data_IF_820637668493
#
_entry.id   IF_820637668493
#
_cell.length_a   1.000
_cell.length_b   1.000
_cell.length_c   1.000
_cell.angle_alpha   90.00
_cell.angle_beta   90.00
_cell.angle_gamma   90.00
#
_symmetry.space_group_name_H-M   'P 1'
#
loop_
_entity.id
_entity.type
_entity.pdbx_description
1 polymer ?
#
# COMPACT_ATOMS: atom_id res chain seq x y z
N UNK A 1 21.73 -3.61 27.96
CA UNK A 1 19.88 -3.74 27.88
C UNK A 1 20.19 -4.74 27.21
N UNK A 2 19.49 -5.76 28.06
CA UNK A 2 19.00 -7.18 27.27
C UNK A 2 17.93 -6.73 26.15
N UNK A 3 17.81 -6.96 25.03
CA UNK A 3 17.90 -6.57 23.76
C UNK A 3 16.37 -7.29 23.26
N UNK A 4 15.55 -7.25 24.41
CA UNK A 4 14.17 -8.06 24.22
C UNK A 4 13.14 -6.43 23.98
N UNK A 5 12.35 -7.00 22.83
CA UNK A 5 11.50 -5.73 23.00
C UNK A 5 10.11 -6.46 23.22
N UNK A 6 9.00 -6.51 23.18
CA UNK A 6 7.64 -7.20 23.73
C UNK A 6 6.64 -6.19 22.53
N UNK A 7 6.16 -6.95 21.91
CA UNK A 7 4.87 -6.24 20.89
C UNK A 7 3.83 -7.65 20.73
N UNK A 8 2.80 -7.03 20.44
CA UNK A 8 1.33 -7.48 20.47
C UNK A 8 1.56 -8.08 18.62
N UNK A 9 2.24 -7.55 17.96
CA UNK A 9 2.32 -7.27 16.69
C UNK A 9 3.68 -7.43 15.88
N UNK A 10 4.17 -8.41 15.51
CA UNK A 10 5.35 -7.74 14.52
C UNK A 10 4.90 -8.03 13.15
N UNK A 11 5.20 -7.80 12.28
CA UNK A 11 5.40 -7.68 11.01
C UNK A 11 6.54 -7.66 10.15
N UNK A 12 6.72 -8.78 9.56
CA UNK A 12 8.20 -9.04 8.99
C UNK A 12 7.89 -8.71 7.20
N UNK A 13 8.52 -7.84 7.10
CA UNK A 13 7.93 -7.10 5.66
C UNK A 13 7.51 -5.48 5.45
N UNK A 14 8.52 -4.48 4.94
CA UNK A 14 7.44 -3.11 5.36
C UNK A 14 6.99 -2.12 3.45
N UNK A 15 6.57 -3.62 2.94
CA UNK A 15 6.62 -3.01 1.55
C UNK A 15 5.04 -2.70 2.01
N UNK A 16 4.04 -1.79 0.96
CA UNK A 16 2.45 -1.89 0.98
C UNK A 16 2.03 -2.45 1.93
N UNK A 17 1.59 -4.01 1.77
CA UNK A 17 1.19 -4.51 2.33
C UNK A 17 1.35 -4.43 4.05
N UNK A 18 2.33 -4.87 4.23
CA UNK A 18 3.13 -4.92 5.38
C UNK A 18 3.09 -4.01 6.70
N UNK A 19 3.03 -2.28 5.36
CA UNK A 19 3.05 -1.15 6.27
C UNK A 19 1.22 -1.41 6.77
N UNK A 20 0.49 -1.00 5.49
CA UNK A 20 -0.65 -1.76 5.57
C UNK A 20 -1.64 -1.80 6.73
N UNK A 21 -1.20 -3.30 6.93
CA UNK A 21 -1.04 -3.92 8.36
C UNK A 21 -0.86 -3.50 9.33
N UNK A 22 0.29 -3.15 9.76
CA UNK A 22 1.32 -2.36 10.87
C UNK A 22 0.11 -1.49 11.25
N UNK A 23 -0.29 -0.17 9.90
CA UNK A 23 -0.92 0.63 10.65
C UNK A 23 -2.81 0.39 10.84
N UNK A 24 -3.12 -0.88 10.20
CA UNK A 24 -4.38 -1.24 11.06
C UNK A 24 -4.48 -1.49 12.10
N UNK A 25 -3.31 -2.38 12.64
CA UNK A 25 -3.20 -2.83 13.90
C UNK A 25 -2.98 -1.70 15.13
N UNK A 26 -2.42 -1.20 14.36
CA UNK A 26 -2.17 0.01 15.78
C UNK A 26 -3.49 0.76 16.08
N UNK A 27 -4.06 1.20 14.86
CA UNK A 27 -5.54 2.18 14.75
C UNK A 27 -6.45 1.20 15.61
N UNK A 28 -6.06 -0.32 15.38
CA UNK A 28 -7.08 -1.04 17.10
C UNK A 28 -6.49 -0.82 18.27
N UNK A 29 -5.58 -0.56 18.14
CA UNK A 29 -4.93 -0.03 20.19
C UNK A 29 -3.65 -1.02 20.32
N UNK A 30 -3.17 -2.02 19.18
CA UNK A 30 -2.11 -2.97 19.24
C UNK A 30 -0.55 -2.05 19.29
N UNK A 31 0.23 -2.43 20.43
CA UNK A 31 1.57 -2.09 20.17
C UNK A 31 2.54 -3.01 18.40
N UNK A 32 2.30 -2.18 18.06
CA UNK A 32 2.43 -3.13 16.53
C UNK A 32 3.95 -2.64 16.01
N UNK A 33 5.05 -3.49 15.72
CA UNK A 33 5.82 -3.24 15.42
C UNK A 33 6.09 -3.88 13.81
N UNK A 34 7.00 -2.89 12.91
CA UNK A 34 7.39 -3.28 11.53
C UNK A 34 8.73 -3.67 11.05
N UNK A 35 9.22 -4.39 10.30
CA UNK A 35 10.66 -4.50 10.36
C UNK A 35 11.23 -4.78 8.53
N UNK A 36 11.73 -4.41 8.18
CA UNK A 36 12.11 -4.46 6.75
C UNK A 36 13.31 -4.27 6.63
N UNK A 37 14.15 -5.43 5.75
CA UNK A 37 15.29 -5.42 5.40
C UNK A 37 15.79 -4.00 4.06
N UNK A 38 15.13 -3.31 3.54
CA UNK A 38 15.53 -2.41 2.56
C UNK A 38 15.28 -1.36 3.49
N UNK A 39 15.82 -0.44 3.12
CA UNK A 39 16.27 1.03 3.70
C UNK A 39 15.46 1.87 3.13
N UNK A 40 15.01 1.89 1.25
CA UNK A 40 15.07 2.67 0.28
C UNK A 40 13.37 1.95 -0.01
N UNK A 41 12.52 2.68 -0.63
CA UNK A 41 11.84 2.15 -1.25
C UNK A 41 12.07 1.43 -2.70
N UNK A 42 11.73 0.81 -3.40
CA UNK A 42 12.05 0.07 -4.12
C UNK A 42 11.54 1.11 -5.84
N UNK A 43 12.86 1.38 -6.33
CA UNK A 43 12.87 2.25 -7.72
C UNK A 43 12.07 1.58 -8.98
N UNK A 44 12.33 0.40 -9.02
CA UNK A 44 11.91 -0.17 -10.70
C UNK A 44 9.96 -0.17 -10.85
N UNK A 45 9.74 0.43 -11.52
CA UNK A 45 7.93 1.12 -11.72
C UNK A 45 7.49 -0.30 -11.93
N UNK A 46 6.69 -0.81 -11.22
CA UNK A 46 5.56 -2.07 -11.58
C UNK A 46 4.34 -1.73 -11.62
N UNK A 47 3.66 -2.69 -12.28
CA UNK A 47 1.94 -2.58 -12.78
C UNK A 47 1.58 -1.23 -11.90
N UNK A 48 1.10 -0.32 -12.20
CA UNK A 48 0.94 0.50 -10.93
C UNK A 48 -0.89 0.74 -11.58
N UNK A 49 -1.61 0.17 -10.68
CA UNK A 49 -3.42 0.36 -10.78
C UNK A 49 -3.42 -0.27 -9.05
N UNK A 50 -4.79 0.27 -8.71
CA UNK A 50 -5.07 -0.21 -7.61
C UNK A 50 -6.70 -0.27 -7.85
N UNK A 51 -7.48 -0.95 -7.60
CA UNK A 51 -8.83 -1.45 -8.01
C UNK A 51 -9.28 -0.68 -6.48
N UNK A 52 -10.99 -0.83 -6.42
CA UNK A 52 -11.60 -0.31 -5.73
C UNK A 52 -11.87 -0.74 -4.26
N UNK A 53 -11.38 -2.33 -4.20
CA UNK A 53 -11.45 -3.27 -2.74
C UNK A 53 -10.12 -2.47 -2.37
N UNK A 54 -8.92 -1.87 -2.57
CA UNK A 54 -7.53 -1.48 -2.24
C UNK A 54 -7.86 -0.26 -1.37
N UNK A 55 -8.45 0.60 -2.28
CA UNK A 55 -9.11 1.89 -2.40
C UNK A 55 -10.16 2.03 -0.84
N UNK A 56 -11.04 0.83 -0.87
CA UNK A 56 -12.05 0.95 0.41
C UNK A 56 -10.72 0.74 1.69
N UNK A 57 -9.88 -0.29 1.71
CA UNK A 57 -9.12 -0.87 2.83
C UNK A 57 -8.25 0.31 3.33
N UNK A 58 -7.87 1.21 2.20
CA UNK A 58 -7.06 2.20 2.82
C UNK A 58 -7.77 3.50 2.94
N UNK A 59 -9.00 3.58 2.61
CA UNK A 59 -10.14 4.31 3.66
C UNK A 59 -10.28 4.06 4.75
N UNK A 60 -10.37 2.83 5.24
CA UNK A 60 -10.46 1.90 6.53
C UNK A 60 -9.37 2.59 7.08
N UNK A 61 -7.93 2.79 6.72
CA UNK A 61 -6.76 3.59 7.17
C UNK A 61 -7.18 5.51 7.36
N UNK A 62 -8.18 5.50 7.04
CA UNK A 62 -8.06 7.15 7.15
C UNK A 62 -7.28 8.07 5.60
N UNK A 63 -7.34 7.46 5.02
CA UNK A 63 -6.12 7.85 3.87
C UNK A 63 -6.67 8.15 2.51
N UNK A 64 -7.95 8.16 2.76
CA UNK A 64 -8.97 8.36 1.47
C UNK A 64 -8.40 9.60 0.60
N UNK A 65 -8.62 11.32 1.87
CA UNK A 65 -8.13 12.70 1.17
C UNK A 65 -6.76 12.41 0.37
N UNK A 66 -5.66 11.83 1.10
CA UNK A 66 -3.93 12.03 0.49
C UNK A 66 -4.13 11.13 -0.70
N UNK A 67 -5.22 9.85 -1.08
CA UNK A 67 -4.90 8.77 -1.85
C UNK A 67 -5.27 10.18 -3.45
N UNK A 68 -7.10 10.57 -2.76
CA UNK A 68 -7.65 11.95 -4.01
C UNK A 68 -6.50 12.13 -4.41
N UNK A 69 -5.07 12.62 -4.11
CA UNK A 69 -4.52 13.36 -4.36
C UNK A 69 -3.09 12.94 -4.87
N UNK A 70 -2.58 12.07 -5.06
CA UNK A 70 -1.23 10.91 -5.94
C UNK A 70 -1.95 10.01 -6.46
N UNK A 71 -3.26 9.87 -6.90
CA UNK A 71 -4.45 8.71 -7.61
C UNK A 71 -4.91 9.58 -8.52
N UNK A 72 -4.77 9.02 -10.12
CA UNK A 72 -6.01 9.12 -11.05
C UNK A 72 -7.18 8.06 -11.94
N UNK A 73 -7.98 8.20 -12.08
CA UNK A 73 -9.07 7.17 -12.68
C UNK A 73 -7.94 6.40 -13.59
N UNK A 74 -8.25 5.31 -14.26
CA UNK A 74 -8.03 4.56 -15.07
C UNK A 74 -9.01 5.03 -16.04
N UNK A 75 -8.67 5.74 -17.61
CA UNK A 75 -10.12 5.72 -18.39
C UNK A 75 -10.05 4.65 -19.75
N UNK A 76 -9.51 3.59 -19.30
CA UNK A 76 -9.46 2.32 -20.38
C UNK A 76 -8.36 1.97 -20.47
N UNK A 77 -8.48 0.96 -21.54
CA UNK A 77 -7.02 -0.01 -21.80
C UNK A 77 -7.28 -0.46 -23.34
N UNK A 78 -6.11 -0.25 -24.17
CA UNK A 78 -6.51 -0.83 -25.69
C UNK A 78 -5.14 -1.94 -26.29
N UNK A 79 -5.66 -2.30 -27.07
CA UNK A 79 -4.65 -3.66 -27.66
C UNK A 79 -4.91 -2.38 -28.90
N UNK A 80 -3.70 -2.41 -29.46
CA UNK A 80 -3.48 -1.44 -31.09
C UNK A 80 -2.73 -2.39 -31.96
N UNK A 81 -2.34 -1.98 -32.73
CA UNK A 81 -1.51 -2.91 -34.25
C UNK A 81 -0.28 -2.18 -33.82
N UNK A 82 0.20 -2.68 -34.79
CA UNK A 82 1.57 -2.47 -35.49
C UNK A 82 2.09 -0.64 -35.45
N UNK A 83 0.55 -0.78 -36.26
CA UNK A 83 0.37 0.76 -37.17
C UNK A 83 -1.10 1.94 -36.20
N UNK A 84 -0.46 1.44 -34.65
CA UNK A 84 -1.53 2.18 -33.66
C UNK A 84 -2.93 1.84 -33.46
N UNK A 85 -3.32 1.01 -34.75
CA UNK A 85 -4.96 1.04 -35.16
C UNK A 85 -5.45 0.48 -33.76
N UNK A 86 -6.52 1.00 -33.48
CA UNK A 86 -7.17 -0.14 -31.94
C UNK A 86 -7.94 -1.28 -32.82
N UNK A 87 -7.33 -2.46 -31.83
CA UNK A 87 -7.89 -3.75 -32.44
C UNK A 87 -8.72 -3.80 -31.40
N UNK A 88 -8.94 -3.97 -30.09
CA UNK A 88 -9.97 -3.99 -29.35
C UNK A 88 -9.40 -3.30 -27.87
N UNK A 89 -10.49 -2.54 -27.24
CA UNK A 89 -9.67 -2.07 -26.00
C UNK A 89 -11.24 -1.81 -25.10
N UNK A 90 -10.98 -1.27 -23.90
CA UNK A 90 -12.22 -1.08 -22.99
C UNK A 90 -11.76 0.39 -22.76
N UNK A 91 -13.46 0.85 -22.41
CA UNK A 91 -13.36 2.67 -22.20
C UNK A 91 -14.13 2.90 -21.13
N UNK A 92 -13.30 3.30 -20.31
CA UNK A 92 -14.29 3.38 -18.24
C UNK A 92 -14.06 4.94 -18.41
N UNK A 93 -15.48 5.29 -18.17
CA UNK A 93 -15.57 6.50 -18.23
C UNK A 93 -15.52 7.49 -16.63
N UNK A 94 -14.81 8.60 -16.85
CA UNK A 94 -14.35 9.26 -15.85
C UNK A 94 -14.97 9.22 -14.29
N UNK A 95 -15.82 9.34 -14.22
CA UNK A 95 -17.38 9.30 -13.48
C UNK A 95 -17.55 8.13 -12.90
N UNK A 96 -17.25 7.06 -13.49
CA UNK A 96 -17.85 5.86 -13.19
C UNK A 96 -17.10 5.39 -12.07
N UNK A 97 -18.39 5.30 -10.96
CA UNK A 97 -17.88 4.82 -9.07
C UNK A 97 -18.47 3.32 -9.18
N UNK A 98 -17.30 2.24 -8.23
CA UNK A 98 -18.43 1.05 -8.04
C UNK A 98 -19.09 1.15 -6.88
N UNK A 99 -19.75 0.14 -6.71
CA UNK A 99 -20.73 0.42 -5.60
C UNK A 99 -20.38 0.64 -4.08
N UNK A 100 -18.34 0.15 -4.16
CA UNK A 100 -18.06 0.81 -2.86
C UNK A 100 -17.30 2.27 -2.54
N UNK A 101 -17.92 3.12 -3.72
CA UNK A 101 -17.60 4.68 -3.50
C UNK A 101 -16.30 5.13 -4.04
N UNK A 102 -15.68 4.67 -4.69
CA UNK A 102 -14.54 4.77 -5.60
C UNK A 102 -14.24 4.68 -6.87
N UNK A 103 -14.04 5.05 -7.68
CA UNK A 103 -13.35 4.68 -9.17
C UNK A 103 -12.89 3.24 -9.26
N UNK A 104 -12.89 2.37 -9.86
CA UNK A 104 -12.69 1.07 -10.25
C UNK A 104 -11.13 0.78 -10.09
N UNK A 105 -10.67 1.66 -10.88
CA UNK A 105 -9.30 1.57 -10.64
C UNK A 105 -8.90 2.94 -11.07
N UNK A 106 -7.71 3.18 -10.22
CA UNK A 106 -6.92 4.14 -10.39
C UNK A 106 -5.42 4.17 -10.61
N UNK A 107 -4.58 4.65 -11.25
CA UNK A 107 -3.08 4.82 -11.40
C UNK A 107 -2.65 5.24 -10.44
N UNK A 108 -1.32 5.19 -9.96
CA UNK A 108 -0.53 6.07 -8.58
C UNK A 108 0.95 6.02 -9.39
N UNK A 109 1.61 6.72 -8.35
CA UNK A 109 3.18 6.35 -8.52
C UNK A 109 3.48 5.76 -7.32
N UNK A 110 4.27 4.38 -7.30
CA UNK A 110 4.75 3.62 -6.55
C UNK A 110 5.46 4.30 -5.03
N UNK A 111 6.54 4.63 -5.72
CA UNK A 111 7.49 5.36 -4.63
C UNK A 111 6.25 6.47 -3.70
N UNK A 112 5.10 7.08 -3.75
CA UNK A 112 4.41 8.11 -3.63
C UNK A 112 3.19 7.49 -2.82
N UNK A 113 3.19 6.42 -3.33
CA UNK A 113 2.04 5.36 -2.40
C UNK A 113 2.55 4.79 -0.99
N UNK A 114 3.95 4.29 -1.40
CA UNK A 114 5.05 3.55 -0.17
C UNK A 114 5.17 4.54 1.01
N UNK A 115 5.74 5.97 0.40
CA UNK A 115 6.19 7.49 1.39
C UNK A 115 4.71 7.55 2.17
N UNK A 116 3.33 7.43 1.52
CA UNK A 116 2.34 7.78 2.05
C UNK A 116 2.30 7.08 3.11
N UNK A 117 2.19 5.86 3.09
CA UNK A 117 1.92 4.04 3.74
C UNK A 117 2.38 4.31 5.31
N UNK A 118 4.33 4.52 4.46
CA UNK A 118 5.14 4.60 5.18
C UNK A 118 4.94 5.77 6.59
N UNK A 119 4.70 7.15 6.10
CA UNK A 119 4.36 8.09 7.16
C UNK A 119 3.16 7.81 7.95
N UNK A 120 2.26 7.12 7.32
CA UNK A 120 0.83 7.09 7.96
C UNK A 120 0.63 6.20 9.18
N UNK A 121 1.55 5.13 8.84
CA UNK A 121 1.97 3.84 10.27
C UNK A 121 3.27 4.76 11.22
N UNK A 122 3.83 5.32 10.73
CA UNK A 122 4.54 6.01 11.95
C UNK A 122 3.92 6.97 12.71
N UNK A 123 3.12 7.74 12.01
CA UNK A 123 2.07 8.96 12.61
C UNK A 123 1.37 8.38 13.50
N UNK A 124 0.67 6.77 13.45
CA UNK A 124 -0.18 5.88 13.95
C UNK A 124 0.62 5.07 14.79
N UNK A 125 1.67 5.56 15.47
CA UNK A 125 2.21 4.87 16.27
C UNK A 125 2.76 3.52 16.05
N UNK A 126 2.93 3.25 14.78
CA UNK A 126 3.71 1.77 14.54
C UNK A 126 5.45 2.17 14.54
N UNK A 127 5.97 0.77 15.44
CA UNK A 127 7.89 0.95 15.35
C UNK A 127 8.13 0.20 13.96
N UNK A 128 8.28 1.62 12.88
CA UNK A 128 8.81 0.65 11.31
C UNK A 128 10.51 0.97 11.40
N UNK A 129 11.13 0.06 11.51
CA UNK A 129 12.16 -0.09 11.62
C UNK A 129 13.40 -0.51 10.14
N UNK A 130 13.58 -0.02 9.65
CA UNK A 130 14.11 -0.25 8.22
C UNK A 130 15.97 -0.57 8.40
N UNK A 131 16.29 -1.55 7.10
CA UNK A 131 17.33 -2.55 7.56
C UNK A 131 17.81 -3.23 8.32
N UNK A 132 16.80 -3.59 8.63
CA UNK A 132 16.46 -4.94 9.89
C UNK A 132 16.02 -6.20 9.02
N UNK A 133 16.91 -7.25 9.05
CA UNK A 133 16.39 -8.64 8.59
C UNK A 133 16.31 -9.55 9.67
N UNK A 134 15.26 -10.16 9.40
CA UNK A 134 14.78 -11.40 10.46
C UNK A 134 15.14 -12.60 9.88
N UNK A 135 16.54 -13.12 10.43
CA UNK A 135 16.69 -14.29 10.31
C UNK A 135 16.54 -15.87 10.83
N UNK A 136 15.71 -15.61 12.26
CA UNK A 136 14.85 -16.60 12.87
C UNK A 136 13.69 -16.07 13.50
N UNK A 137 12.73 -17.01 13.29
CA UNK A 137 11.49 -16.96 14.44
C UNK A 137 11.59 -18.46 15.03
N UNK A 138 11.07 -18.60 16.56
CA UNK A 138 11.06 -19.28 17.21
C UNK A 138 10.05 -19.03 18.24
N UNK A 139 9.11 -20.07 18.64
CA UNK A 139 8.30 -20.31 19.58
C UNK A 139 8.74 -20.99 21.13
N UNK A 140 8.57 -20.04 21.79
CA UNK A 140 8.83 -20.07 23.34
C UNK A 140 8.45 -20.69 24.16
N UNK A 141 6.82 -21.36 24.12
CA UNK A 141 6.16 -21.91 24.88
C UNK A 141 6.83 -23.03 25.30
#
# INVERSE_FOLDING_TARGET
MDGSFDFDVVVVGGGPVGVTMGLLCAQRGLSTMVVERAIEVYDLPRAIVMDDEIQRVLQGAGLSDLLGRITSPLLGAEFVGVDGTRIIGIDIPPDLMSPLGHPFTVCYYQPELEALLRSAAVDNGVDLRLGVQVDEVRDLS
#
